data_IF_467849178171
#
_entry.id   IF_467849178171
#
_cell.length_a   1.000
_cell.length_b   1.000
_cell.length_c   1.000
_cell.angle_alpha   90.00
_cell.angle_beta   90.00
_cell.angle_gamma   90.00
#
_symmetry.space_group_name_H-M   'P 1'
#
loop_
_entity.id
_entity.type
_entity.pdbx_description
1 polymer ?
#
# COMPACT_ATOMS: atom_id res chain seq x y z
N UNK A 1 -7.26 -16.47 -11.57
CA UNK A 1 -7.10 -17.51 -10.62
C UNK A 1 -6.23 -17.23 -9.35
N UNK A 2 -6.35 -16.69 -8.32
CA UNK A 2 -5.22 -16.61 -7.32
C UNK A 2 -4.61 -17.37 -6.90
N UNK A 3 -3.18 -16.81 -6.86
CA UNK A 3 -1.92 -17.29 -6.44
C UNK A 3 -2.24 -17.77 -4.84
N UNK A 4 -1.63 -18.57 -4.53
CA UNK A 4 -1.39 -18.78 -2.44
C UNK A 4 -0.87 -17.68 -2.29
N UNK A 5 -1.58 -17.42 -0.69
CA UNK A 5 -0.47 -16.03 -0.56
C UNK A 5 0.52 -16.06 -0.09
N UNK A 6 0.36 -16.80 0.96
CA UNK A 6 2.32 -16.98 1.63
C UNK A 6 2.72 -18.38 1.80
N UNK A 7 4.12 -18.54 0.97
CA UNK A 7 4.29 -19.91 0.99
C UNK A 7 5.75 -20.00 2.13
N UNK A 8 5.72 -20.41 3.12
CA UNK A 8 6.63 -20.45 4.33
C UNK A 8 6.71 -22.09 4.38
N UNK A 9 8.35 -22.36 4.41
CA UNK A 9 9.76 -21.30 4.18
C UNK A 9 9.64 -20.80 2.83
N UNK A 10 10.68 -19.94 2.35
CA UNK A 10 10.83 -19.99 0.83
C UNK A 10 11.08 -20.59 -0.14
N UNK A 11 11.06 -20.97 -0.82
CA UNK A 11 11.06 -22.38 -1.83
C UNK A 11 10.33 -23.66 -1.71
N UNK A 12 9.67 -23.79 -0.37
CA UNK A 12 9.14 -25.03 -0.09
C UNK A 12 8.17 -25.07 -1.00
N UNK A 13 7.47 -24.71 -1.66
CA UNK A 13 5.90 -24.23 -2.39
C UNK A 13 4.67 -25.02 -1.45
N UNK A 14 4.86 -24.95 -0.55
CA UNK A 14 4.32 -25.19 0.50
C UNK A 14 3.37 -24.30 0.97
N UNK A 15 1.82 -23.58 0.89
CA UNK A 15 1.14 -22.70 1.06
C UNK A 15 0.99 -22.96 2.54
N UNK A 16 1.37 -21.80 3.69
CA UNK A 16 1.35 -21.38 4.92
C UNK A 16 -0.37 -20.63 4.89
N UNK A 17 0.05 -19.46 4.38
CA UNK A 17 -1.52 -18.79 4.43
C UNK A 17 -2.07 -18.94 2.45
N UNK A 18 -3.15 -19.32 2.85
CA UNK A 18 -3.78 -19.49 1.19
C UNK A 18 -4.10 -17.97 0.95
N UNK A 19 -5.06 -17.02 2.56
CA UNK A 19 -5.74 -15.90 2.11
C UNK A 19 -6.26 -15.01 3.31
N UNK A 20 -5.95 -14.32 3.12
CA UNK A 20 -6.22 -13.68 4.55
C UNK A 20 -6.66 -11.74 4.37
N UNK A 21 -7.44 -11.44 4.79
CA UNK A 21 -8.18 -10.24 4.67
C UNK A 21 -9.25 -9.95 5.68
N UNK A 22 -8.89 -8.34 5.95
CA UNK A 22 -10.37 -7.50 6.80
C UNK A 22 -11.69 -7.35 6.68
N UNK A 23 -13.05 -7.73 7.16
CA UNK A 23 -14.31 -7.87 7.05
C UNK A 23 -14.43 -6.79 7.91
N UNK A 24 -15.46 -5.88 7.68
CA UNK A 24 -16.14 -4.74 8.73
C UNK A 24 -17.56 -5.03 8.61
N UNK A 25 -18.63 -4.26 9.37
CA UNK A 25 -19.40 -3.98 9.61
C UNK A 25 -20.06 -3.32 9.94
N UNK A 26 -21.12 -2.45 9.66
CA UNK A 26 -21.38 -0.53 9.89
C UNK A 26 -23.08 -1.07 9.51
N UNK A 27 -23.62 -0.23 10.37
CA UNK A 27 -25.14 0.85 10.28
C UNK A 27 -24.52 2.01 9.70
N UNK A 28 -25.02 2.62 8.99
CA UNK A 28 -25.07 3.62 8.37
C UNK A 28 -26.27 4.58 9.25
N UNK A 29 -25.88 5.90 9.71
CA UNK A 29 -26.63 6.69 10.66
C UNK A 29 -28.01 7.14 9.94
N UNK A 30 -27.73 7.34 8.16
CA UNK A 30 -28.73 7.74 7.23
C UNK A 30 -29.66 6.49 7.12
N UNK A 31 -29.54 5.38 7.12
CA UNK A 31 -30.61 4.57 6.83
C UNK A 31 -31.48 4.43 7.69
N UNK A 32 -32.64 4.20 6.71
CA UNK A 32 -33.83 4.31 7.64
C UNK A 32 -34.29 2.82 7.32
N UNK A 33 -33.64 2.11 7.20
CA UNK A 33 -33.83 0.42 7.46
C UNK A 33 -32.72 -0.34 7.80
N UNK A 34 -32.86 -1.53 8.89
CA UNK A 34 -31.83 -1.30 9.86
C UNK A 34 -31.46 -2.61 8.41
N UNK A 35 -30.46 -2.49 7.77
CA UNK A 35 -29.78 -3.04 6.64
C UNK A 35 -28.20 -2.43 7.35
N UNK A 36 -27.16 -3.98 8.05
CA UNK A 36 -26.06 -3.78 8.44
C UNK A 36 -25.32 -3.71 6.84
N UNK A 37 -24.48 -2.47 6.51
CA UNK A 37 -23.85 -2.67 5.46
C UNK A 37 -22.11 -3.52 5.57
N UNK A 38 -21.81 -4.33 4.89
CA UNK A 38 -20.78 -5.53 4.89
C UNK A 38 -19.51 -5.15 3.91
N UNK A 39 -18.29 -5.20 3.99
CA UNK A 39 -17.46 -4.95 3.23
C UNK A 39 -16.21 -5.17 3.73
N UNK A 40 -15.10 -5.52 2.82
CA UNK A 40 -13.55 -6.33 3.55
C UNK A 40 -13.00 -6.36 1.94
N UNK A 41 -12.01 -6.69 2.46
CA UNK A 41 -10.92 -7.15 1.37
C UNK A 41 -10.49 -8.74 0.84
N UNK A 42 -11.92 -10.12 1.43
CA UNK A 42 -11.12 -10.99 1.48
C UNK A 42 -11.72 -11.07 -0.21
N UNK A 43 -10.82 -12.14 -0.86
CA UNK A 43 -11.31 -12.86 -2.26
C UNK A 43 -10.68 -11.86 -3.20
N UNK A 44 -9.79 -10.58 -3.10
CA UNK A 44 -9.75 -9.83 -3.39
C UNK A 44 -10.59 -8.78 -3.78
N UNK A 45 -11.94 -9.21 -3.68
CA UNK A 45 -13.02 -8.38 -3.60
C UNK A 45 -13.75 -7.27 -2.49
N UNK A 46 -14.02 -6.71 -2.85
CA UNK A 46 -14.91 -5.43 -2.02
C UNK A 46 -13.90 -4.11 -1.66
N UNK A 47 -12.59 -3.87 -2.23
CA UNK A 47 -11.63 -2.95 -2.42
C UNK A 47 -11.67 -2.73 -3.56
N UNK A 48 -11.19 -1.57 -4.11
CA UNK A 48 -10.01 -1.47 -5.19
C UNK A 48 -8.79 -0.44 -4.50
N UNK A 49 -8.00 -0.51 -5.39
CA UNK A 49 -6.40 0.55 -5.28
C UNK A 49 -7.56 1.66 -5.74
N UNK A 50 -6.59 2.73 -4.93
CA UNK A 50 -6.74 4.75 -4.66
C UNK A 50 -7.71 5.11 -3.52
N UNK A 51 -7.52 6.09 -3.31
CA UNK A 51 -8.30 6.56 -1.89
C UNK A 51 -9.81 7.95 -2.20
N UNK A 52 -10.11 8.00 -1.08
CA UNK A 52 -11.28 8.90 -1.35
C UNK A 52 -10.75 10.78 -0.75
N UNK A 53 -10.60 11.29 -1.94
CA UNK A 53 -10.28 12.52 -1.16
C UNK A 53 -11.20 13.92 -0.33
N UNK A 54 -10.29 14.90 0.09
CA UNK A 54 -10.82 15.56 1.16
C UNK A 54 -12.48 16.12 0.79
N UNK A 55 -12.87 16.28 -0.62
CA UNK A 55 -14.10 16.48 -1.07
C UNK A 55 -14.77 15.19 -1.21
N UNK A 56 -14.27 14.53 -0.77
CA UNK A 56 -15.47 12.64 -1.15
C UNK A 56 -15.18 12.66 -2.19
N UNK A 57 -14.02 12.71 -3.15
CA UNK A 57 -14.27 12.54 -4.70
C UNK A 57 -13.47 10.94 -4.89
N UNK A 58 -14.11 9.97 -4.72
CA UNK A 58 -12.92 8.72 -5.15
C UNK A 58 -12.57 8.32 -6.23
N UNK A 59 -10.69 8.07 -6.29
CA UNK A 59 -9.39 8.26 -6.89
C UNK A 59 -9.48 6.63 -7.36
N UNK A 60 -9.62 6.81 -8.58
CA UNK A 60 -9.20 5.26 -9.44
C UNK A 60 -8.27 4.67 -9.02
N UNK A 61 -8.16 3.38 -9.56
CA UNK A 61 -6.94 2.44 -9.62
C UNK A 61 -6.14 3.03 -10.78
N UNK A 62 -6.71 3.72 -11.57
CA UNK A 62 -6.12 4.17 -12.55
C UNK A 62 -4.59 5.52 -12.40
N UNK A 63 -5.11 5.72 -11.40
CA UNK A 63 -4.01 6.91 -10.52
C UNK A 63 -2.61 6.32 -10.52
N UNK A 64 -1.64 6.66 -10.97
CA UNK A 64 -0.21 6.62 -10.73
C UNK A 64 0.35 6.52 -9.15
N UNK A 65 -0.27 6.93 -8.16
CA UNK A 65 -0.45 7.03 -6.90
C UNK A 65 -1.23 6.11 -6.17
N UNK A 66 -2.15 5.13 -6.77
CA UNK A 66 -2.94 3.88 -6.47
C UNK A 66 -2.21 2.86 -6.41
N UNK A 67 -0.91 2.54 -6.39
CA UNK A 67 -0.02 1.64 -6.49
C UNK A 67 0.58 1.15 -5.04
N UNK A 68 1.09 0.10 -5.36
CA UNK A 68 1.59 -0.53 -3.82
C UNK A 68 3.30 0.61 -4.25
N UNK A 69 3.63 0.99 -3.05
CA UNK A 69 5.11 1.47 -2.90
C UNK A 69 5.87 0.63 -1.83
N UNK A 70 7.33 0.67 -2.15
CA UNK A 70 7.63 -0.44 -1.24
C UNK A 70 9.48 0.35 -1.03
N UNK A 71 9.95 0.75 -0.24
CA UNK A 71 10.98 1.20 0.43
C UNK A 71 11.93 0.25 1.54
N UNK A 72 12.84 0.35 1.22
CA UNK A 72 13.89 -0.42 1.78
C UNK A 72 15.19 0.54 2.30
N UNK A 73 15.38 1.21 3.23
CA UNK A 73 16.47 2.13 4.20
C UNK A 73 17.93 1.55 3.18
N UNK A 74 18.66 0.15 3.37
CA UNK A 74 19.93 -0.37 2.99
C UNK A 74 19.58 -0.03 1.39
N UNK A 75 18.52 -0.38 0.24
CA UNK A 75 18.63 -0.13 -0.96
C UNK A 75 18.96 1.62 -1.02
N UNK A 76 18.48 2.56 -0.38
CA UNK A 76 18.96 3.74 -0.71
C UNK A 76 19.93 4.26 -0.31
N UNK A 77 20.42 4.35 0.71
CA UNK A 77 21.86 4.39 2.12
C UNK A 77 22.98 3.41 1.42
N UNK A 78 22.67 2.70 1.13
CA UNK A 78 23.82 1.42 0.55
C UNK A 78 24.39 1.37 -1.02
N UNK A 79 23.50 2.38 -2.03
CA UNK A 79 23.53 2.59 -2.95
C UNK A 79 23.68 1.19 -4.09
N UNK A 80 24.68 0.97 -5.26
CA UNK A 80 24.13 -0.07 -5.82
C UNK A 80 24.96 -1.38 -5.19
N UNK A 81 25.49 -1.71 -4.07
CA UNK A 81 26.17 -2.27 -3.44
C UNK A 81 24.95 -3.42 -2.89
N UNK A 82 23.96 -2.96 -2.68
CA UNK A 82 22.88 -3.80 -2.64
C UNK A 82 22.37 -4.59 -3.51
N UNK A 83 22.66 -6.17 -3.04
CA UNK A 83 22.01 -7.07 -3.98
C UNK A 83 20.88 -7.30 -3.88
N UNK A 84 19.77 -7.26 -5.63
CA UNK A 84 18.54 -7.14 -5.40
C UNK A 84 18.25 -7.87 -6.77
N UNK A 85 19.62 -9.10 -6.89
CA UNK A 85 19.15 -9.75 -7.68
C UNK A 85 17.99 -11.51 -7.22
N UNK A 86 17.80 -11.85 -5.88
CA UNK A 86 17.16 -12.87 -5.27
C UNK A 86 15.55 -12.02 -5.58
N UNK A 87 15.66 -10.73 -5.71
CA UNK A 87 13.99 -10.29 -5.58
C UNK A 87 14.05 -9.90 -7.05
N UNK A 88 14.73 -9.38 -8.04
CA UNK A 88 14.31 -9.50 -9.51
C UNK A 88 14.11 -10.55 -9.88
N UNK A 89 14.92 -11.64 -9.92
CA UNK A 89 14.57 -13.21 -10.36
C UNK A 89 13.01 -13.36 -9.35
N UNK A 90 12.74 -13.16 -8.33
CA UNK A 90 11.43 -13.82 -8.07
C UNK A 90 9.99 -12.91 -8.86
N UNK A 91 10.60 -11.58 -9.11
CA UNK A 91 9.63 -10.65 -10.01
C UNK A 91 9.57 -10.90 -11.70
N UNK A 92 10.78 -11.74 -12.27
CA UNK A 92 10.82 -11.50 -13.43
C UNK A 92 11.60 -10.59 -14.06
N UNK A 93 12.06 -9.65 -13.12
CA UNK A 93 13.11 -8.34 -13.61
C UNK A 93 14.12 -8.29 -13.81
N UNK A 94 14.65 -7.19 -14.43
CA UNK A 94 15.88 -6.60 -14.07
C UNK A 94 16.33 -6.33 -13.03
N UNK A 95 17.15 -6.54 -12.38
CA UNK A 95 17.79 -5.68 -10.77
C UNK A 95 17.62 -4.20 -11.36
N UNK A 96 17.77 -3.56 -12.25
CA UNK A 96 18.16 -2.38 -12.28
C UNK A 96 16.94 -1.57 -12.39
N UNK A 97 15.75 -2.90 -12.57
CA UNK A 97 14.18 -2.18 -12.99
C UNK A 97 13.69 -2.21 -11.34
N UNK A 98 14.09 -3.20 -10.69
CA UNK A 98 13.72 -3.15 -9.11
C UNK A 98 14.49 -2.20 -8.37
N UNK A 99 15.53 -2.07 -8.62
CA UNK A 99 16.16 -0.46 -8.33
C UNK A 99 15.61 0.86 -8.28
N UNK A 100 15.59 0.73 -9.37
CA UNK A 100 14.53 2.09 -9.75
C UNK A 100 13.59 2.58 -9.34
N UNK A 101 12.40 1.26 -9.17
CA UNK A 101 11.64 0.81 -8.67
C UNK A 101 11.49 1.69 -6.73
N UNK A 102 12.89 1.22 -5.99
CA UNK A 102 12.68 1.41 -5.04
C UNK A 102 13.56 3.03 -4.94
N UNK A 103 14.17 3.70 -6.51
CA UNK A 103 14.62 4.96 -5.92
C UNK A 103 13.32 5.76 -6.20
N UNK A 104 12.45 5.49 -7.08
CA UNK A 104 11.27 6.09 -7.06
C UNK A 104 10.19 6.09 -6.00
N UNK A 105 9.75 5.05 -5.96
CA UNK A 105 8.86 4.64 -4.82
C UNK A 105 9.82 5.36 -3.20
N UNK A 106 11.14 5.82 -3.40
CA UNK A 106 11.76 6.92 -2.01
C UNK A 106 10.99 8.03 -2.37
N UNK A 107 11.15 8.51 -3.49
CA UNK A 107 11.13 10.08 -3.72
C UNK A 107 9.51 10.45 -3.74
N UNK A 108 8.67 9.32 -4.12
CA UNK A 108 7.52 9.64 -4.26
C UNK A 108 6.81 9.29 -3.36
N UNK A 109 7.33 8.83 -2.33
CA UNK A 109 6.20 8.26 -0.88
C UNK A 109 5.13 9.26 -0.57
N UNK A 110 4.08 9.07 -0.43
CA UNK A 110 3.16 9.09 -0.39
C UNK A 110 2.63 9.24 1.31
N UNK A 111 3.05 10.30 1.69
CA UNK A 111 3.15 10.81 3.01
C UNK A 111 2.28 11.53 3.23
N UNK A 112 1.53 12.23 2.53
CA UNK A 112 0.73 13.35 1.68
C UNK A 112 -0.98 12.50 2.40
N UNK A 113 -1.05 11.27 1.99
CA UNK A 113 -1.92 10.20 1.74
C UNK A 113 -2.05 9.69 3.45
N UNK A 114 -0.99 9.97 3.91
CA UNK A 114 -0.82 8.82 5.56
C UNK A 114 0.21 8.45 5.74
N UNK A 115 1.19 7.15 4.77
CA UNK A 115 2.39 7.14 4.47
C UNK A 115 3.17 6.75 5.13
N UNK A 116 3.49 6.48 6.65
CA UNK A 116 4.69 6.84 7.58
C UNK A 116 6.14 6.94 6.99
N UNK A 117 6.88 7.76 7.59
CA UNK A 117 7.77 8.45 7.60
C UNK A 117 8.37 8.92 8.93
N UNK A 118 9.89 9.09 8.54
CA UNK A 118 10.17 9.67 9.85
C UNK A 118 10.46 11.02 9.30
N UNK A 119 10.16 12.19 9.71
CA UNK A 119 10.75 13.68 9.39
C UNK A 119 11.99 14.09 10.50
N UNK A 120 13.09 14.01 9.55
CA UNK A 120 14.56 14.19 10.10
C UNK A 120 14.42 15.66 10.80
N UNK A 121 13.92 16.62 10.23
CA UNK A 121 14.58 18.15 10.28
C UNK A 121 13.50 18.41 11.00
N UNK A 122 11.99 17.71 11.07
CA UNK A 122 10.84 18.45 12.34
C UNK A 122 10.16 19.23 11.08
N UNK A 123 9.83 19.11 10.00
CA UNK A 123 9.43 20.46 9.42
C UNK A 123 7.44 20.19 9.29
N UNK A 124 7.96 18.96 9.38
CA UNK A 124 6.28 18.26 9.08
C UNK A 124 5.93 18.14 7.49
N UNK A 125 6.70 18.17 6.50
CA UNK A 125 6.50 18.00 5.13
C UNK A 125 7.75 16.67 4.89
N UNK A 126 7.35 16.06 3.98
CA UNK A 126 8.05 14.65 3.34
C UNK A 126 9.11 15.52 2.32
N UNK A 127 10.25 15.60 2.58
CA UNK A 127 11.15 16.12 1.83
C UNK A 127 12.78 14.92 1.69
N UNK A 128 12.92 13.83 1.26
CA UNK A 128 13.58 12.41 0.95
C UNK A 128 15.01 13.28 0.95
N UNK A 129 15.02 14.06 0.02
CA UNK A 129 16.35 15.03 -0.44
C UNK A 129 17.04 15.70 0.27
N UNK A 130 18.16 15.72 0.59
CA UNK A 130 18.90 16.67 1.66
C UNK A 130 18.97 18.07 0.85
N UNK A 131 18.25 18.86 1.27
CA UNK A 131 18.17 20.18 1.42
C UNK A 131 19.42 21.24 1.68
N UNK A 132 20.64 21.61 0.80
CA UNK A 132 21.93 21.95 1.04
C UNK A 132 21.61 22.63 2.25
N UNK A 133 20.90 23.46 2.81
CA UNK A 133 20.53 24.21 4.17
C UNK A 133 20.20 23.17 5.48
N UNK A 134 19.46 22.45 4.84
CA UNK A 134 19.18 20.79 6.00
C UNK A 134 19.60 19.74 6.06
N UNK A 135 20.50 19.23 6.55
CA UNK A 135 21.36 17.87 6.24
C UNK A 135 20.30 16.61 7.15
N UNK A 136 19.42 16.79 7.40
CA UNK A 136 18.32 16.22 7.99
C UNK A 136 17.89 15.93 6.84
N UNK A 137 17.47 14.41 5.91
CA UNK A 137 16.62 14.03 5.59
C UNK A 137 15.72 12.76 5.51
N UNK A 138 14.27 12.95 5.69
CA UNK A 138 13.36 12.71 5.73
C UNK A 138 13.51 11.11 4.86
N UNK A 139 12.89 10.14 6.01
CA UNK A 139 13.02 8.58 5.64
C UNK A 139 11.74 8.09 5.74
N UNK A 140 11.29 7.10 4.21
CA UNK A 140 10.30 7.17 4.49
C UNK A 140 9.81 5.47 5.28
N UNK A 141 9.15 5.42 5.21
CA UNK A 141 8.07 4.00 6.19
C UNK A 141 8.23 4.18 7.93
N UNK A 142 8.13 2.66 8.07
CA UNK A 142 8.07 2.85 9.62
C UNK A 142 9.77 2.66 9.83
N UNK A 143 10.05 3.78 10.95
CA UNK A 143 11.34 3.22 11.77
C UNK A 143 11.60 1.79 12.00
N UNK A 144 12.91 2.03 11.86
CA UNK A 144 13.56 0.47 12.33
C UNK A 144 13.19 -0.53 11.44
N UNK A 145 12.06 -0.68 10.17
CA UNK A 145 11.90 -1.64 9.78
C UNK A 145 13.51 -1.91 8.69
N UNK A 146 13.04 -3.29 8.15
CA UNK A 146 14.28 -3.49 7.13
C UNK A 146 13.71 -3.10 5.61
N UNK A 147 12.29 -3.33 5.85
CA UNK A 147 11.11 -2.86 4.24
C UNK A 147 9.85 -2.47 5.02
N UNK A 148 9.10 -1.36 4.23
CA UNK A 148 8.11 -1.07 4.04
C UNK A 148 7.11 -1.14 3.00
N UNK A 149 6.03 -1.80 3.29
CA UNK A 149 5.06 -2.06 2.31
C UNK A 149 3.94 -1.26 2.36
N UNK A 150 3.36 0.41 1.42
CA UNK A 150 2.22 0.82 1.73
C UNK A 150 1.64 1.14 0.38
N UNK A 151 0.15 0.99 0.27
CA UNK A 151 -0.83 1.14 -0.14
C UNK A 151 -2.18 1.74 0.36
N UNK A 152 -2.74 2.36 -0.81
CA UNK A 152 -4.33 2.76 -0.26
C UNK A 152 -5.27 2.15 -1.01
N UNK A 153 -6.66 1.44 -0.71
CA UNK A 153 -7.54 0.81 -0.86
C UNK A 153 -8.71 1.63 -0.06
N UNK A 154 -9.78 1.43 -1.12
CA UNK A 154 -11.08 1.88 -1.21
C UNK A 154 -12.40 0.97 -1.10
N UNK A 155 -13.34 1.10 -0.55
CA UNK A 155 -14.88 0.21 -0.90
C UNK A 155 -15.66 0.90 -1.85
N UNK A 156 -15.74 1.90 -2.82
CA UNK A 156 -16.42 2.81 -3.78
C UNK A 156 -16.38 2.17 -4.51
N UNK A 157 -16.12 1.05 -5.19
CA UNK A 157 -16.24 0.23 -6.01
C UNK A 157 -17.78 -0.88 -5.87
N UNK A 158 -19.00 -0.02 -6.24
CA UNK A 158 -19.95 -0.48 -5.52
C UNK A 158 -20.22 -1.84 -6.45
N UNK A 159 -20.12 -2.28 -7.27
CA UNK A 159 -20.20 -3.69 -8.11
C UNK A 159 -19.14 -4.73 -7.41
N UNK A 160 -18.12 -4.23 -6.77
CA UNK A 160 -17.33 -5.41 -6.08
C UNK A 160 -18.05 -6.04 -4.55
N UNK A 161 -18.11 -4.79 -3.90
CA UNK A 161 -18.81 -4.99 -3.15
C UNK A 161 -20.36 -5.34 -2.88
N UNK A 162 -21.35 -4.83 -3.29
CA UNK A 162 -22.10 -5.99 -3.96
C UNK A 162 -22.29 -7.56 -4.16
N UNK A 163 -21.44 -7.36 -4.96
CA UNK A 163 -21.17 -8.80 -5.47
C UNK A 163 -20.39 -9.98 -4.67
N UNK A 164 -19.84 -9.45 -3.35
CA UNK A 164 -19.28 -9.82 -2.58
C UNK A 164 -20.11 -10.39 -1.65
N UNK A 165 -20.71 -8.85 -0.66
CA UNK A 165 -21.10 -8.94 0.43
C UNK A 165 -22.61 -8.68 0.36
N UNK A 166 -23.08 -8.38 -0.77
CA UNK A 166 -24.58 -8.03 -1.10
C UNK A 166 -25.13 -6.78 -0.65
N UNK A 167 -23.85 -5.92 0.22
CA UNK A 167 -24.38 -4.36 0.58
C UNK A 167 -23.73 -3.13 -0.54
N UNK A 168 -24.04 -2.00 -0.30
CA UNK A 168 -23.48 -1.08 -1.06
C UNK A 168 -22.40 -0.78 0.00
N UNK A 169 -21.22 -0.20 -0.43
CA UNK A 169 -20.30 0.24 0.21
C UNK A 169 -19.94 1.53 1.17
N UNK A 170 -19.48 1.83 2.01
CA UNK A 170 -19.75 2.95 3.02
C UNK A 170 -18.64 3.97 3.56
N UNK A 171 -17.74 4.20 2.42
CA UNK A 171 -16.88 4.92 1.78
C UNK A 171 -15.74 4.60 3.32
N UNK A 172 -15.08 3.62 3.34
CA UNK A 172 -14.05 2.79 3.94
C UNK A 172 -12.86 3.14 3.16
N UNK A 173 -11.72 3.25 3.81
CA UNK A 173 -10.60 3.49 3.23
C UNK A 173 -9.13 2.79 4.30
N UNK A 174 -8.72 1.61 3.49
CA UNK A 174 -7.45 1.30 4.36
C UNK A 174 -6.19 1.51 3.68
N UNK A 175 -5.31 2.06 4.57
CA UNK A 175 -4.69 1.81 4.33
C UNK A 175 -2.77 0.87 5.33
#
# INVERSE_FOLDING_TARGET
QANSGLVYPKGSGKTAVFQSGLVWAAMLHDDTEFDPHVGGSTYEEGLQGGWIDAAGNVIPPSDPRARIFRVRPDVYTGGPTVDLSPEAADEGRAEADVRAQYETDWTEWPADLGAPYFDGNGNGIYDPIPDPVDSLRDIPGVPGSNQTLWYVANDQESGLTQNLYGTQPMGMEMQ
#
